data_IF_997501366733
#
_entry.id   IF_997501366733
#
_cell.length_a   1.000
_cell.length_b   1.000
_cell.length_c   1.000
_cell.angle_alpha   90.00
_cell.angle_beta   90.00
_cell.angle_gamma   90.00
#
_symmetry.space_group_name_H-M   'P 1'
#
loop_
_entity.id
_entity.type
_entity.pdbx_description
1 polymer ?
#
# COMPACT_ATOMS: atom_id res chain seq x y z
N UNK A 1 -4.04 12.90 4.70
CA UNK A 1 -4.00 13.06 3.79
C UNK A 1 -4.57 13.38 2.20
N UNK A 2 -5.89 12.77 2.28
CA UNK A 2 -7.34 13.12 1.78
C UNK A 2 -7.89 14.24 1.83
N UNK A 3 -7.94 14.79 3.47
CA UNK A 3 -8.03 16.87 2.81
C UNK A 3 -6.91 17.58 2.44
N UNK A 4 -6.01 17.13 2.52
CA UNK A 4 -5.09 17.83 1.66
C UNK A 4 -5.51 17.92 0.35
N UNK A 5 -5.75 16.45 -0.32
CA UNK A 5 -5.82 16.44 -1.81
C UNK A 5 -7.27 17.18 -2.04
N UNK A 6 -8.49 17.03 -1.30
CA UNK A 6 -9.64 18.03 -1.39
C UNK A 6 -9.44 19.51 -1.75
N UNK A 7 -8.78 19.88 -0.59
CA UNK A 7 -8.52 20.94 -1.11
C UNK A 7 -7.81 21.51 -1.56
N UNK A 8 -6.87 21.03 -2.48
CA UNK A 8 -6.15 21.19 -3.71
C UNK A 8 -4.93 21.59 -3.10
N UNK A 9 -4.48 21.66 -2.14
CA UNK A 9 -2.93 22.17 -1.79
C UNK A 9 -1.90 21.77 -2.56
N UNK A 10 -1.75 20.54 -3.31
CA UNK A 10 -1.01 20.28 -3.81
C UNK A 10 -0.94 20.17 -5.60
N UNK A 11 -2.04 20.84 -5.78
CA UNK A 11 -2.88 21.14 -7.00
C UNK A 11 -3.18 20.06 -7.52
N UNK A 12 -3.41 19.72 -9.29
CA UNK A 12 -3.83 18.53 -9.95
C UNK A 12 -2.45 17.92 -9.93
N UNK A 13 -3.45 16.53 -9.48
CA UNK A 13 -2.34 15.12 -9.25
C UNK A 13 -2.00 14.70 -10.69
N UNK A 14 -0.47 14.75 -11.38
CA UNK A 14 -0.02 14.52 -11.97
C UNK A 14 0.56 12.74 -11.63
N UNK A 15 1.50 12.45 -10.84
CA UNK A 15 1.40 11.30 -10.77
C UNK A 15 1.17 10.64 -9.27
N UNK A 16 1.62 9.18 -9.31
CA UNK A 16 1.65 8.40 -7.81
C UNK A 16 2.33 7.27 -7.45
N UNK A 17 3.17 7.65 -6.57
CA UNK A 17 4.12 6.49 -6.31
C UNK A 17 4.13 5.52 -4.79
N UNK A 18 3.59 4.62 -5.07
CA UNK A 18 2.92 3.58 -3.92
C UNK A 18 3.66 2.48 -3.52
N UNK A 19 4.35 1.81 -2.40
CA UNK A 19 4.48 0.53 -2.44
C UNK A 19 4.12 0.12 -0.82
N UNK A 20 4.13 -1.22 -0.78
CA UNK A 20 3.99 -2.27 0.10
C UNK A 20 4.74 -3.00 0.08
N UNK A 21 5.31 -3.48 1.18
CA UNK A 21 6.32 -4.72 1.43
C UNK A 21 5.72 -5.25 2.61
N UNK A 22 5.67 -6.54 2.90
CA UNK A 22 5.42 -7.36 4.46
C UNK A 22 5.99 -8.87 3.87
N UNK A 23 6.39 -9.33 5.14
CA UNK A 23 7.13 -11.00 5.61
C UNK A 23 6.27 -11.91 5.41
N UNK A 24 5.54 -11.98 3.93
CA UNK A 24 4.43 -13.12 3.66
C UNK A 24 5.06 -14.54 2.94
N UNK A 25 6.35 -14.51 2.47
CA UNK A 25 7.18 -15.64 1.22
C UNK A 25 6.47 -17.24 1.80
N UNK A 26 6.36 -17.21 3.15
CA UNK A 26 5.72 -18.53 4.01
C UNK A 26 4.53 -19.00 3.84
N UNK A 27 3.98 -18.21 3.88
CA UNK A 27 2.32 -18.32 3.98
C UNK A 27 2.02 -18.35 2.19
N UNK A 28 2.46 -17.72 1.18
CA UNK A 28 2.36 -18.09 -0.44
C UNK A 28 3.22 -18.94 -0.92
N UNK A 29 3.91 -19.93 0.00
CA UNK A 29 3.92 -21.48 0.04
C UNK A 29 3.25 -22.57 0.91
N UNK A 30 1.77 -21.87 1.49
CA UNK A 30 1.20 -22.81 1.87
C UNK A 30 2.06 -22.98 3.52
N UNK A 31 2.49 -22.27 3.85
CA UNK A 31 3.43 -22.61 5.10
C UNK A 31 2.26 -21.35 6.31
N UNK A 32 1.19 -21.94 7.17
CA UNK A 32 0.92 -20.87 7.83
C UNK A 32 1.81 -19.91 8.68
N UNK A 33 1.54 -19.09 9.14
CA UNK A 33 1.98 -17.92 9.92
C UNK A 33 2.10 -18.16 11.39
N UNK A 34 2.89 -18.18 11.88
CA UNK A 34 3.05 -18.70 13.58
C UNK A 34 2.38 -17.65 14.58
N UNK A 35 1.82 -16.57 14.06
CA UNK A 35 1.25 -15.43 14.68
C UNK A 35 -0.65 -15.86 14.51
N UNK A 36 -0.34 -16.59 13.56
CA UNK A 36 -1.92 -17.21 13.86
C UNK A 36 -2.39 -18.43 14.48
N UNK A 37 -1.60 -18.60 15.13
CA UNK A 37 -1.46 -20.17 15.64
C UNK A 37 -2.51 -19.96 17.15
N UNK A 38 -2.37 -18.93 17.39
CA UNK A 38 -3.84 -18.71 18.42
C UNK A 38 -4.68 -17.58 18.21
N UNK A 39 -4.83 -18.01 17.23
CA UNK A 39 -6.24 -16.62 16.69
C UNK A 39 -7.21 -17.87 17.01
N UNK A 40 -8.59 -17.54 16.85
CA UNK A 40 -10.28 -18.18 16.96
C UNK A 40 -10.24 -18.65 15.78
N UNK A 41 -9.91 -18.05 14.68
CA UNK A 41 -10.06 -18.22 13.36
C UNK A 41 -8.87 -18.64 12.56
N UNK A 42 -8.42 -19.76 12.27
CA UNK A 42 -7.14 -19.36 11.36
C UNK A 42 -8.21 -19.83 9.78
N UNK A 43 -7.91 -19.17 8.84
CA UNK A 43 -7.64 -19.66 7.79
C UNK A 43 -7.14 -20.79 6.91
N UNK A 44 -7.77 -22.15 6.14
CA UNK A 44 -6.95 -22.63 5.83
C UNK A 44 -5.45 -21.96 4.86
N UNK A 45 -4.67 -23.19 5.08
CA UNK A 45 -3.49 -22.40 4.57
C UNK A 45 -3.14 -22.29 2.85
N UNK A 46 -4.19 -23.05 2.31
CA UNK A 46 -4.36 -22.73 0.67
C UNK A 46 -4.87 -21.37 0.40
N UNK A 47 -5.61 -21.15 1.58
CA UNK A 47 -6.58 -19.59 1.21
C UNK A 47 -5.14 -18.72 0.66
N UNK A 48 -4.27 -18.73 0.75
CA UNK A 48 -3.17 -17.65 0.35
C UNK A 48 -2.28 -18.08 -0.65
N UNK A 49 -2.30 -19.51 -0.72
CA UNK A 49 -1.64 -20.30 -1.90
C UNK A 49 -2.10 -20.40 -3.12
N UNK A 50 -3.24 -20.81 -3.02
CA UNK A 50 -4.44 -21.17 -4.21
C UNK A 50 -4.14 -20.52 -4.87
N UNK A 51 -4.42 -19.95 -6.24
CA UNK A 51 -4.41 -18.79 -7.33
C UNK A 51 -5.98 -18.67 -7.66
N UNK A 52 -6.62 -19.83 -7.61
CA UNK A 52 -8.17 -20.23 -7.45
C UNK A 52 -8.82 -19.44 -6.20
N UNK A 53 -8.14 -19.17 -5.34
CA UNK A 53 -8.61 -18.73 -4.44
C UNK A 53 -8.77 -17.19 -3.51
N UNK A 54 -7.85 -16.17 -4.55
CA UNK A 54 -7.78 -15.19 -4.40
C UNK A 54 -6.06 -15.46 -3.67
N UNK A 55 -5.16 -16.46 -3.79
CA UNK A 55 -4.04 -16.11 -3.11
C UNK A 55 -2.76 -15.44 -4.34
N UNK A 56 -1.94 -14.71 -3.13
CA UNK A 56 -1.15 -13.89 -3.90
C UNK A 56 -0.77 -12.65 -3.19
N UNK A 57 -0.10 -11.86 -3.68
CA UNK A 57 0.69 -10.23 -3.02
C UNK A 57 -0.41 -9.75 -3.62
N UNK A 58 -0.67 -9.49 -4.80
CA UNK A 58 -1.49 -8.45 -5.58
C UNK A 58 -3.24 -8.71 -5.05
N UNK A 59 -3.63 -10.08 -4.89
CA UNK A 59 -5.06 -9.98 -3.81
C UNK A 59 -5.00 -9.63 -1.95
N UNK A 60 -3.68 -10.06 -1.69
CA UNK A 60 -3.39 -10.20 0.10
C UNK A 60 -3.10 -8.92 0.46
N UNK A 61 -2.30 -8.21 -0.60
CA UNK A 61 -1.94 -7.27 0.42
C UNK A 61 -2.23 -5.68 -0.58
N UNK A 62 -1.69 -5.97 -1.64
CA UNK A 62 -1.92 -4.95 -2.97
C UNK A 62 -3.09 -4.27 -3.28
N UNK A 63 -4.15 -5.29 -2.89
CA UNK A 63 -5.86 -4.39 -2.62
C UNK A 63 -5.56 -3.41 -2.00
N UNK A 64 -5.12 -3.64 -0.71
CA UNK A 64 -4.89 -2.91 0.37
C UNK A 64 -4.40 -1.73 0.09
N UNK A 65 -3.10 -0.94 -0.46
CA UNK A 65 -2.43 -0.36 -1.00
C UNK A 65 -3.13 0.43 -2.09
N UNK A 66 -4.44 -0.37 -2.88
CA UNK A 66 -5.06 0.44 -4.03
C UNK A 66 -5.89 0.89 -3.78
N UNK A 67 -6.63 0.44 -2.24
CA UNK A 67 -7.80 0.90 -1.82
C UNK A 67 -7.24 2.80 -0.70
N UNK A 68 -6.05 2.63 -0.26
CA UNK A 68 -5.61 3.40 0.16
C UNK A 68 -5.17 4.70 -1.03
N UNK A 69 -4.37 4.55 -2.34
CA UNK A 69 -4.53 5.37 -2.88
C UNK A 69 -5.98 5.99 -3.82
N UNK A 70 -6.73 5.03 -4.05
CA UNK A 70 -7.98 6.00 -4.45
C UNK A 70 -8.53 6.33 -3.23
N UNK A 71 -8.71 6.17 -2.30
CA UNK A 71 -9.75 7.03 -1.40
C UNK A 71 -8.74 7.98 -1.15
N UNK A 72 -7.40 8.44 -1.08
CA UNK A 72 -6.74 9.23 -1.00
C UNK A 72 -6.82 10.62 -1.58
N UNK A 73 -6.46 9.35 -3.25
CA UNK A 73 -6.64 10.72 -4.59
C UNK A 73 -8.06 10.62 -5.00
N UNK A 74 -9.01 10.05 -4.91
CA UNK A 74 -9.75 9.86 -5.94
C UNK A 74 -9.70 9.84 -7.12
N UNK A 75 -8.80 9.24 -7.56
CA UNK A 75 -8.40 9.09 -9.32
C UNK A 75 -8.68 7.78 -9.30
N UNK A 76 -9.47 7.43 -10.68
CA UNK A 76 -10.26 6.74 -11.46
C UNK A 76 -8.80 6.24 -12.38
N UNK A 77 -9.08 4.70 -12.29
CA UNK A 77 -8.01 3.72 -13.18
C UNK A 77 -8.28 3.85 -14.38
N UNK A 78 -7.45 4.18 -15.46
CA UNK A 78 -8.14 3.58 -17.27
C UNK A 78 -7.32 2.42 -17.56
N UNK A 79 -5.88 2.56 -17.27
CA UNK A 79 -5.34 1.80 -17.77
C UNK A 79 -4.01 1.20 -16.93
N UNK A 80 -3.26 -0.58 -16.83
CA UNK A 80 -2.49 -0.92 -16.06
C UNK A 80 -1.98 -2.38 -16.96
N UNK A 81 -0.63 -1.93 -16.35
CA UNK A 81 0.16 -3.14 -16.95
C UNK A 81 1.13 -3.72 -15.39
N UNK A 82 0.98 -4.89 -15.26
CA UNK A 82 2.01 -5.54 -14.08
C UNK A 82 2.77 -6.81 -14.82
N UNK A 83 4.16 -6.81 -14.30
CA UNK A 83 4.93 -7.71 -13.67
C UNK A 83 4.53 -8.25 -12.56
N UNK A 84 5.24 -9.86 -12.72
CA UNK A 84 5.08 -10.31 -11.27
C UNK A 84 5.63 -11.81 -11.36
N UNK A 85 6.33 -11.84 -10.29
CA UNK A 85 7.28 -12.93 -10.02
C UNK A 85 6.84 -13.91 -9.20
N UNK A 86 6.26 -15.14 -9.99
CA UNK A 86 5.40 -16.32 -8.77
C UNK A 86 6.12 -16.73 -8.04
N UNK A 87 5.25 -17.79 -6.95
CA UNK A 87 5.75 -18.13 -6.09
C UNK A 87 6.13 -19.89 -6.86
N UNK A 88 6.53 -20.61 -5.75
CA UNK A 88 6.42 -22.28 -5.79
C UNK A 88 5.12 -23.11 -6.20
N UNK A 89 3.89 -21.68 -5.50
CA UNK A 89 2.38 -22.28 -5.86
C UNK A 89 1.73 -21.41 -6.92
N UNK A 90 2.04 -20.89 -7.88
CA UNK A 90 2.11 -19.94 -8.63
C UNK A 90 0.99 -18.86 -8.21
N UNK A 91 1.20 -18.27 -7.28
CA UNK A 91 0.60 -17.26 -6.65
C UNK A 91 1.64 -15.91 -6.76
N UNK A 92 1.56 -15.16 -7.13
CA UNK A 92 2.49 -13.97 -7.37
C UNK A 92 3.13 -13.75 -5.61
N UNK A 93 4.22 -13.48 -5.67
CA UNK A 93 5.23 -13.43 -4.39
C UNK A 93 5.57 -11.77 -4.33
N UNK A 94 5.64 -11.08 -6.11
CA UNK A 94 5.98 -9.52 -6.17
C UNK A 94 5.40 -8.95 -7.44
N UNK A 95 4.91 -7.61 -7.44
CA UNK A 95 4.58 -6.98 -8.02
C UNK A 95 5.42 -5.30 -8.63
N UNK A 96 5.51 -5.25 -9.39
CA UNK A 96 5.64 -3.85 -10.06
C UNK A 96 4.71 -3.67 -11.35
N UNK A 97 3.94 -2.17 -10.99
CA UNK A 97 2.30 -2.15 -11.71
C UNK A 97 2.52 -0.56 -12.01
N UNK A 98 2.50 -0.71 -13.06
CA UNK A 98 2.23 0.76 -13.69
C UNK A 98 0.58 0.83 -13.99
N UNK A 99 0.40 2.05 -13.89
CA UNK A 99 -1.25 2.47 -14.15
C UNK A 99 -1.45 4.33 -15.06
N UNK A 100 -2.34 3.81 -15.44
CA UNK A 100 -2.72 5.62 -15.87
C UNK A 100 -4.10 5.91 -15.66
N UNK A 101 -4.58 7.10 -14.92
CA UNK A 101 -5.92 7.44 -14.75
C UNK A 101 -6.36 8.29 -15.55
N UNK A 102 -7.61 8.43 -15.57
CA UNK A 102 -8.90 9.15 -16.20
C UNK A 102 -8.20 10.27 -16.22
N UNK A 103 -7.80 11.21 -15.83
CA UNK A 103 -7.39 12.24 -15.67
C UNK A 103 -6.28 12.57 -16.28
N UNK A 104 -5.44 11.73 -16.63
CA UNK A 104 -3.84 11.63 -17.48
C UNK A 104 -2.71 11.50 -16.66
N UNK A 105 -2.93 11.49 -15.12
CA UNK A 105 -1.97 11.16 -14.49
C UNK A 105 -1.75 9.99 -14.17
N UNK A 106 -0.27 9.43 -14.17
CA UNK A 106 0.49 7.75 -14.20
C UNK A 106 0.76 7.50 -12.30
N UNK A 107 0.58 6.27 -12.43
CA UNK A 107 1.26 5.79 -11.20
C UNK A 107 1.99 4.59 -11.41
N UNK A 108 3.01 4.53 -10.38
CA UNK A 108 4.03 3.37 -10.48
C UNK A 108 3.89 2.89 -8.86
N UNK A 109 3.59 1.47 -8.59
CA UNK A 109 3.40 0.98 -7.94
C UNK A 109 3.83 -0.41 -7.38
N UNK A 110 4.50 -0.96 -6.41
CA UNK A 110 5.02 -2.14 -5.94
C UNK A 110 4.97 -2.59 -4.93
N UNK A 111 5.13 -4.24 -4.62
CA UNK A 111 4.92 -4.93 -3.77
C UNK A 111 5.58 -6.18 -3.56
N UNK A 112 6.15 -6.77 -2.47
CA UNK A 112 6.43 -7.52 -2.29
C UNK A 112 6.63 -8.56 -1.05
N UNK A 113 6.69 -9.75 -1.46
CA UNK A 113 6.36 -10.46 0.20
C UNK A 113 7.95 -11.07 0.55
N UNK A 114 9.33 -10.26 0.54
CA UNK A 114 10.41 -10.48 0.94
C UNK A 114 10.80 -9.36 1.27
N UNK A 115 10.62 -9.38 3.00
CA UNK A 115 11.08 -8.44 4.10
C UNK A 115 11.28 -9.36 5.04
N UNK A 116 12.33 -8.82 5.72
CA UNK A 116 12.73 -9.88 6.81
C UNK A 116 11.74 -9.65 8.00
N UNK A 117 11.34 -11.30 8.81
CA UNK A 117 10.29 -11.36 9.75
C UNK A 117 10.36 -10.76 10.42
N UNK A 118 10.86 -10.09 11.33
CA UNK A 118 11.37 -8.89 12.06
C UNK A 118 11.04 -7.69 11.87
N UNK A 119 11.04 -7.53 10.54
CA UNK A 119 10.70 -6.28 10.27
C UNK A 119 9.05 -5.94 9.96
N UNK A 120 8.34 -4.79 10.36
CA UNK A 120 7.38 -4.54 10.25
C UNK A 120 6.56 -4.11 9.20
N UNK A 121 7.74 -4.45 7.73
CA UNK A 121 7.13 -3.69 6.52
C UNK A 121 7.01 -2.41 6.10
N UNK A 122 6.89 -1.98 5.07
CA UNK A 122 6.70 -0.98 4.87
C UNK A 122 5.53 -0.73 4.16
N UNK A 123 4.72 0.29 4.31
CA UNK A 123 3.81 1.33 3.25
C UNK A 123 3.71 2.47 2.98
N UNK A 124 4.34 3.08 2.03
CA UNK A 124 4.21 4.47 1.77
C UNK A 124 3.15 4.60 0.41
N UNK A 125 2.75 6.09 0.17
CA UNK A 125 2.06 6.83 -0.82
C UNK A 125 2.97 8.05 -0.99
N UNK A 126 3.15 8.79 -1.83
CA UNK A 126 4.01 9.73 -2.88
C UNK A 126 2.93 10.41 -3.55
N UNK A 127 2.08 11.62 -3.45
CA UNK A 127 1.32 12.32 -4.29
C UNK A 127 1.87 13.33 -5.11
N UNK A 128 2.41 13.08 -6.49
CA UNK A 128 3.01 14.62 -6.82
C UNK A 128 1.83 15.10 -8.17
N UNK A 129 1.95 16.55 -6.89
CA UNK A 129 1.08 17.32 -8.01
C UNK A 129 1.72 18.89 -8.51
N UNK A 130 0.46 19.39 -9.21
CA UNK A 130 1.19 21.08 -9.97
C UNK A 130 2.13 22.13 -8.71
N UNK A 131 1.84 21.74 -7.81
CA UNK A 131 1.92 23.03 -6.43
C UNK A 131 2.51 21.95 -5.78
N UNK A 132 2.75 20.66 -5.45
CA UNK A 132 4.11 19.99 -4.41
C UNK A 132 3.54 18.75 -4.55
N UNK A 133 4.41 18.23 -3.62
CA UNK A 133 4.22 17.22 -3.06
C UNK A 133 3.92 16.23 -1.70
N UNK A 134 2.91 15.48 -1.91
CA UNK A 134 2.48 15.04 -0.55
C UNK A 134 3.22 13.53 -0.19
N UNK A 135 3.65 13.03 1.09
CA UNK A 135 4.15 11.86 1.10
C UNK A 135 3.66 11.56 2.65
N UNK A 136 2.58 10.37 2.30
CA UNK A 136 2.80 9.53 3.53
C UNK A 136 3.30 8.46 3.44
N UNK A 137 4.03 7.83 4.93
CA UNK A 137 4.57 7.38 5.37
C UNK A 137 3.90 6.46 6.56
N UNK A 138 3.40 5.15 6.41
CA UNK A 138 2.95 4.39 7.33
C UNK A 138 3.63 3.03 7.78
N UNK A 139 4.89 3.12 7.65
CA UNK A 139 6.12 2.17 8.38
C UNK A 139 6.17 2.48 9.97
N UNK A 140 6.20 1.10 10.73
CA UNK A 140 5.94 0.97 12.13
C UNK A 140 7.02 1.65 12.68
N UNK A 141 6.49 2.70 13.55
CA UNK A 141 8.04 3.44 13.95
C UNK A 141 8.81 4.86 13.06
N UNK A 142 8.36 4.83 12.08
CA UNK A 142 8.29 6.01 11.03
C UNK A 142 7.37 6.64 10.45
N UNK A 143 5.59 6.65 11.01
CA UNK A 143 5.12 6.84 10.76
C UNK A 143 4.76 8.53 9.88
N UNK A 144 4.49 9.28 9.25
CA UNK A 144 5.01 10.58 8.71
C UNK A 144 3.79 10.59 7.64
N UNK A 145 3.14 12.06 7.78
CA UNK A 145 2.41 12.97 6.61
C UNK A 145 3.23 14.04 6.59
N UNK A 146 3.72 14.57 5.30
CA UNK A 146 4.02 16.46 5.30
C UNK A 146 3.75 16.35 3.75
N UNK A 147 4.08 17.63 3.27
CA UNK A 147 3.65 18.31 2.04
C UNK A 147 4.31 19.09 2.18
N UNK A 148 5.44 19.20 0.59
CA UNK A 148 5.73 20.37 0.45
C UNK A 148 5.81 20.69 -1.00
N UNK A 149 5.44 22.16 -0.81
CA UNK A 149 5.53 23.21 -2.02
C UNK A 149 6.42 23.63 -2.65
N UNK A 150 6.26 23.89 -3.75
CA UNK A 150 6.88 24.64 -4.73
C UNK A 150 7.30 25.68 -4.75
N UNK A 151 6.44 26.63 -3.81
CA UNK A 151 7.25 27.91 -2.78
C UNK A 151 7.99 27.75 -2.22
N UNK A 152 7.97 26.56 -1.77
CA UNK A 152 9.63 26.54 -0.48
C UNK A 152 9.47 26.09 1.22
N UNK A 153 7.20 26.17 0.68
CA UNK A 153 6.77 25.47 2.35
C UNK A 153 7.19 23.95 2.51
N UNK A 154 7.02 23.92 3.17
CA UNK A 154 6.69 22.01 4.23
C UNK A 154 5.72 22.51 5.52
N UNK A 155 5.14 21.44 4.80
CA UNK A 155 3.62 21.67 5.90
C UNK A 155 4.31 20.11 6.28
N UNK A 156 3.99 19.95 7.72
CA UNK A 156 4.17 18.74 8.73
C UNK A 156 2.74 18.67 9.58
N UNK A 157 2.67 17.46 9.40
CA UNK A 157 1.22 16.90 9.83
C UNK A 157 1.42 16.11 11.50
N UNK A 158 0.96 16.63 12.31
CA UNK A 158 1.14 15.51 13.79
C UNK A 158 0.61 14.24 13.74
N UNK A 159 1.13 13.46 14.34
CA UNK A 159 0.80 11.96 13.99
C UNK A 159 0.30 11.44 15.61
N UNK A 160 -1.22 11.59 15.94
CA UNK A 160 -1.47 10.94 16.87
C UNK A 160 -0.90 9.79 17.30
N UNK A 161 -0.59 10.00 18.98
CA UNK A 161 0.13 8.66 19.79
C UNK A 161 -0.99 7.44 19.28
N UNK A 162 -0.65 6.11 18.76
CA UNK A 162 -1.66 5.11 18.60
C UNK A 162 -2.18 5.34 16.93
N UNK A 163 -1.92 6.09 16.42
CA UNK A 163 -2.40 6.17 14.85
C UNK A 163 -1.55 5.87 13.90
N UNK A 164 -0.47 4.09 14.09
CA UNK A 164 0.07 3.78 13.77
C UNK A 164 -0.98 2.83 12.37
N UNK A 165 0.04 2.29 11.27
CA UNK A 165 -0.53 2.02 9.99
C UNK A 165 -1.20 0.51 10.18
N UNK A 166 -1.35 -0.41 11.51
CA UNK A 166 -2.43 -1.12 11.59
C UNK A 166 -3.05 -0.96 12.72
N UNK A 167 -3.16 0.27 13.62
CA UNK A 167 -4.16 0.81 14.54
C UNK A 167 -5.35 1.05 13.85
N UNK A 168 -5.66 1.76 12.37
CA UNK A 168 -6.93 2.72 12.19
C UNK A 168 -8.14 1.87 12.08
N UNK A 169 -7.58 0.48 11.58
CA UNK A 169 -8.97 -0.50 11.65
C UNK A 169 -9.92 -0.80 12.79
N UNK A 170 -9.17 -0.62 13.99
CA UNK A 170 -10.22 -0.67 15.27
C UNK A 170 -10.35 0.59 15.87
N UNK A 171 -10.37 1.59 15.45
CA UNK A 171 -10.67 2.76 16.16
C UNK A 171 -12.35 3.10 15.47
N UNK A 172 -12.48 3.23 13.94
CA UNK A 172 -13.62 3.31 13.27
C UNK A 172 -14.52 1.86 12.95
N UNK A 173 -13.82 0.99 13.83
CA UNK A 173 -15.24 -0.29 13.65
C UNK A 173 -15.78 -0.27 15.06
#
# INVERSE_FOLDING_TARGET
AEEIIINKKIGEIKHVDAAFSSSLTDLFQGIPLSESNNHTFQPHASTWSDPNKGGGYGWGQLSHMFAGVLKITHLEPDQVFCLSVPSPTNVDYTNAVSMKFSNGATGSFSGSAFVPKDFGGTFYITVHGTLGVLYLDMEVKRERLFVRLNNGDNINYEIEEGDGAFSYGTKEA
#
